data_IF_221466109597
#
_entry.id   IF_221466109597
#
_cell.length_a   1.000
_cell.length_b   1.000
_cell.length_c   1.000
_cell.angle_alpha   90.00
_cell.angle_beta   90.00
_cell.angle_gamma   90.00
#
_symmetry.space_group_name_H-M   'P 1'
#
loop_
_entity.id
_entity.type
_entity.pdbx_description
1 polymer ?
#
# COMPACT_ATOMS: atom_id res chain seq x y z
N UNK A 1 -11.59 -16.86 -22.13
CA UNK A 1 -11.67 -15.28 -22.45
C UNK A 1 -10.47 -15.52 -23.73
N UNK A 2 -10.63 -14.27 -24.01
CA UNK A 2 -9.82 -14.09 -25.58
C UNK A 2 -8.41 -13.71 -24.87
N UNK A 3 -7.54 -14.54 -25.76
CA UNK A 3 -5.96 -14.53 -25.35
C UNK A 3 -5.59 -13.09 -24.91
N UNK A 4 -6.14 -11.80 -26.39
CA UNK A 4 -5.42 -10.84 -25.87
C UNK A 4 -5.84 -10.25 -24.56
N UNK A 5 -7.29 -10.69 -23.65
CA UNK A 5 -7.35 -9.94 -22.44
C UNK A 5 -6.87 -10.76 -21.15
N UNK A 6 -5.97 -12.00 -21.54
CA UNK A 6 -5.21 -12.37 -20.63
C UNK A 6 -4.35 -11.85 -20.25
N UNK A 7 -3.58 -11.54 -21.64
CA UNK A 7 -2.21 -10.92 -21.67
C UNK A 7 -2.23 -9.48 -21.12
N UNK A 8 -3.21 -8.62 -21.22
CA UNK A 8 -3.57 -7.38 -20.65
C UNK A 8 -3.42 -7.22 -19.16
N UNK A 9 -4.02 -8.44 -18.86
CA UNK A 9 -4.80 -8.67 -16.88
C UNK A 9 -3.10 -9.42 -16.58
N UNK A 10 -2.38 -10.07 -16.97
CA UNK A 10 -1.02 -10.39 -16.98
C UNK A 10 -0.21 -8.74 -16.81
N UNK A 11 0.04 -8.31 -17.89
CA UNK A 11 0.65 -7.01 -17.84
C UNK A 11 0.60 -5.73 -16.43
N UNK A 12 -0.90 -5.91 -16.19
CA UNK A 12 -1.35 -5.58 -14.78
C UNK A 12 -0.56 -5.77 -13.64
N UNK A 13 -0.97 -7.52 -13.50
CA UNK A 13 -0.06 -8.62 -12.03
C UNK A 13 0.85 -7.80 -12.24
N UNK A 14 1.93 -7.99 -13.51
CA UNK A 14 3.13 -7.73 -13.48
C UNK A 14 4.02 -6.40 -12.68
N UNK A 15 3.23 -5.50 -13.41
CA UNK A 15 2.99 -4.12 -12.70
C UNK A 15 2.93 -3.77 -11.24
N UNK A 16 1.99 -4.39 -10.60
CA UNK A 16 1.75 -4.48 -9.73
C UNK A 16 2.62 -5.41 -8.33
N UNK A 17 3.24 -6.22 -8.99
CA UNK A 17 4.48 -6.97 -8.69
C UNK A 17 5.54 -6.63 -8.12
N UNK A 18 5.86 -5.55 -9.81
CA UNK A 18 7.41 -5.10 -9.89
C UNK A 18 7.21 -3.82 -9.08
N UNK A 19 5.93 -3.16 -8.39
CA UNK A 19 5.94 -2.18 -7.53
C UNK A 19 6.66 -2.73 -6.33
N UNK A 20 6.26 -4.05 -5.74
CA UNK A 20 6.41 -4.03 -4.64
C UNK A 20 8.22 -4.74 -4.67
N UNK A 21 8.59 -5.36 -5.76
CA UNK A 21 9.72 -5.58 -5.75
C UNK A 21 11.23 -4.44 -6.27
N UNK A 22 10.89 -3.74 -6.47
CA UNK A 22 11.78 -2.77 -6.93
C UNK A 22 11.54 -1.83 -5.99
N UNK A 23 10.53 -1.82 -5.36
CA UNK A 23 10.53 -0.68 -4.11
C UNK A 23 11.20 -1.28 -2.44
N UNK A 24 10.63 -2.38 -2.60
CA UNK A 24 12.00 -3.21 -1.47
C UNK A 24 13.26 -3.61 -1.65
N UNK A 25 13.52 -3.74 -3.03
CA UNK A 25 14.85 -3.58 -3.33
C UNK A 25 15.79 -2.37 -3.69
N UNK A 26 15.06 -1.54 -3.12
CA UNK A 26 15.24 -0.51 -3.25
C UNK A 26 15.85 0.22 -5.12
N UNK A 27 15.29 -0.41 -5.90
CA UNK A 27 15.91 -0.17 -7.18
C UNK A 27 14.75 0.85 -8.17
N UNK A 28 15.17 2.48 -7.44
CA UNK A 28 14.60 3.26 -7.42
C UNK A 28 14.35 3.94 -9.11
N UNK A 29 15.18 3.39 -10.29
CA UNK A 29 15.00 4.01 -11.36
C UNK A 29 13.89 2.46 -11.74
N UNK A 30 13.86 1.70 -11.71
CA UNK A 30 12.34 0.76 -12.24
C UNK A 30 11.15 0.94 -11.62
N UNK A 31 11.89 1.37 -10.21
CA UNK A 31 10.38 1.57 -9.63
C UNK A 31 9.44 2.84 -9.83
N UNK A 32 10.78 3.58 -10.46
CA UNK A 32 9.79 4.71 -10.83
C UNK A 32 8.74 4.57 -11.86
N UNK A 33 9.21 3.81 -12.93
CA UNK A 33 8.94 3.35 -14.27
C UNK A 33 7.14 3.09 -14.09
N UNK A 34 6.69 2.15 -13.12
CA UNK A 34 5.41 1.60 -12.59
C UNK A 34 4.49 2.77 -12.54
N UNK A 35 4.93 4.06 -12.42
CA UNK A 35 3.77 5.31 -11.85
C UNK A 35 3.56 5.98 -13.18
N UNK A 36 2.36 6.49 -13.28
CA UNK A 36 1.72 7.15 -13.95
C UNK A 36 2.46 8.82 -13.66
N UNK A 37 2.44 9.43 -14.34
CA UNK A 37 3.20 10.86 -14.13
C UNK A 37 2.66 12.20 -13.23
N UNK A 38 1.40 11.18 -13.32
CA UNK A 38 0.40 11.66 -12.06
C UNK A 38 -0.13 10.84 -10.42
N UNK A 39 0.39 9.67 -10.66
CA UNK A 39 0.65 8.46 -10.14
C UNK A 39 0.26 9.11 -8.55
N UNK A 40 -0.29 8.71 -7.70
CA UNK A 40 -0.30 9.10 -6.07
C UNK A 40 0.08 7.60 -5.32
N UNK A 41 0.29 8.38 -3.92
CA UNK A 41 0.41 6.61 -3.08
C UNK A 41 -0.28 7.45 -1.74
N UNK A 42 -1.30 6.45 -1.42
CA UNK A 42 -1.97 6.65 -0.06
C UNK A 42 -1.38 5.72 0.92
N UNK A 43 -0.19 5.86 1.30
CA UNK A 43 0.20 5.13 2.78
C UNK A 43 -0.08 5.74 3.94
N UNK A 44 -0.24 4.57 5.34
CA UNK A 44 -0.91 5.48 6.42
C UNK A 44 0.04 6.35 7.10
N UNK A 45 1.22 7.07 6.33
CA UNK A 45 2.37 7.73 6.73
C UNK A 45 2.41 9.09 5.77
N UNK A 46 1.93 8.37 4.53
CA UNK A 46 2.30 9.29 3.03
C UNK A 46 1.06 9.46 2.72
N UNK A 47 0.97 10.71 2.08
CA UNK A 47 -0.60 10.53 1.04
C UNK A 47 0.67 11.54 0.31
N UNK A 48 0.50 11.37 -1.08
CA UNK A 48 1.93 12.16 -1.71
C UNK A 48 1.42 12.02 -3.31
N UNK A 49 1.92 12.60 -3.88
CA UNK A 49 2.45 12.15 -5.68
C UNK A 49 3.74 10.91 -5.95
N UNK A 50 4.15 10.41 -6.50
CA UNK A 50 4.74 9.30 -6.77
C UNK A 50 6.24 9.51 -6.43
N UNK A 51 6.75 10.68 -6.97
CA UNK A 51 7.89 11.28 -6.60
C UNK A 51 7.86 11.66 -5.44
N UNK A 52 7.03 12.19 -4.43
CA UNK A 52 6.99 12.47 -3.31
C UNK A 52 6.98 10.91 -2.42
N UNK A 53 6.48 10.35 -2.68
CA UNK A 53 6.47 8.64 -2.10
C UNK A 53 8.01 7.94 -2.65
N UNK A 54 8.65 8.34 -3.59
CA UNK A 54 10.09 7.80 -3.58
C UNK A 54 11.08 8.53 -2.80
N UNK A 55 10.94 9.60 -3.12
CA UNK A 55 11.83 10.64 -2.78
C UNK A 55 11.53 10.21 -0.69
N UNK A 56 10.50 10.37 0.19
CA UNK A 56 10.51 9.57 1.20
C UNK A 56 10.80 8.25 1.33
N UNK A 57 10.64 7.31 0.34
CA UNK A 57 11.32 5.83 0.38
C UNK A 57 12.53 5.62 0.37
N UNK A 58 12.96 6.76 -0.32
CA UNK A 58 14.64 6.65 -0.45
C UNK A 58 15.51 6.82 0.88
N UNK A 59 14.91 8.01 1.62
CA UNK A 59 15.00 8.63 2.89
C UNK A 59 14.93 7.94 3.60
N UNK A 60 13.80 7.41 3.99
CA UNK A 60 13.87 6.12 5.17
C UNK A 60 14.76 4.76 4.90
N UNK A 61 14.82 4.35 3.67
CA UNK A 61 16.14 3.37 2.93
C UNK A 61 17.40 3.68 3.57
N UNK A 62 17.59 4.94 3.30
CA UNK A 62 18.87 5.57 3.82
C UNK A 62 19.02 5.84 5.44
N UNK A 63 18.13 5.85 6.05
CA UNK A 63 17.96 5.75 7.76
C UNK A 63 17.70 3.76 8.18
N UNK A 64 18.04 2.96 7.30
CA UNK A 64 17.84 1.70 7.48
C UNK A 64 16.39 1.19 7.88
N UNK A 65 15.40 2.30 7.37
CA UNK A 65 13.81 1.57 7.71
C UNK A 65 13.63 0.83 6.78
N UNK A 66 13.60 -0.32 7.36
CA UNK A 66 12.84 -2.03 6.98
C UNK A 66 11.19 -1.95 7.02
N UNK A 67 10.98 -1.77 5.56
CA UNK A 67 9.45 -2.15 5.11
C UNK A 67 9.54 -2.94 4.00
N UNK A 68 9.43 -4.02 3.92
CA UNK A 68 9.06 -5.58 3.06
C UNK A 68 7.18 -6.03 2.50
N UNK A 69 7.42 -5.58 1.42
CA UNK A 69 5.92 -6.17 1.01
C UNK A 69 5.85 -7.97 0.72
N UNK A 70 5.19 -8.65 0.99
CA UNK A 70 4.82 -9.96 0.77
C UNK A 70 3.19 -10.08 -0.25
N UNK A 71 3.24 -10.14 -1.61
CA UNK A 71 2.02 -10.24 -2.24
C UNK A 71 1.27 -11.18 -2.48
N UNK A 72 0.07 -11.86 -2.07
CA UNK A 72 -0.72 -12.61 -2.77
C UNK A 72 -1.44 -12.48 -3.88
N UNK A 73 -2.76 -13.24 -3.92
CA UNK A 73 -3.95 -13.52 -4.69
C UNK A 73 -4.09 -12.32 -5.52
N UNK A 74 -3.96 -11.83 -6.59
CA UNK A 74 -4.84 -10.39 -7.20
C UNK A 74 -5.20 -10.78 -8.02
N UNK A 75 -6.67 -9.74 -8.24
CA UNK A 75 -7.35 -9.67 -9.39
C UNK A 75 -7.86 -8.67 -9.88
N UNK A 76 -7.77 -8.93 -11.37
CA UNK A 76 -7.70 -7.44 -12.22
C UNK A 76 -9.13 -7.61 -12.87
N UNK A 77 -10.03 -6.24 -12.59
CA UNK A 77 -10.93 -5.85 -13.48
C UNK A 77 -10.56 -4.79 -14.58
N UNK A 78 -10.89 -5.11 -15.83
CA UNK A 78 -10.39 -4.37 -16.85
C UNK A 78 -11.52 -4.11 -17.91
N UNK A 79 -11.64 -2.82 -18.30
CA UNK A 79 -12.27 -1.58 -19.44
C UNK A 79 -11.92 -1.19 -19.71
N UNK A 80 -11.89 -1.11 -21.09
CA UNK A 80 -10.43 -0.74 -22.31
C UNK A 80 -9.72 -0.35 -21.70
N UNK A 81 -9.19 0.99 -21.62
CA UNK A 81 -7.25 1.13 -21.41
C UNK A 81 -7.10 1.52 -19.50
N UNK A 82 -8.19 1.23 -18.94
CA UNK A 82 -8.27 1.06 -17.57
C UNK A 82 -8.66 -0.42 -16.48
N UNK A 83 -7.94 -0.33 -16.00
CA UNK A 83 -8.02 -1.30 -14.74
C UNK A 83 -7.97 -1.06 -13.26
N UNK A 84 -8.96 -1.84 -12.49
CA UNK A 84 -8.26 -1.86 -11.07
C UNK A 84 -7.89 -3.54 -11.08
N UNK A 85 -6.65 -3.41 -9.69
CA UNK A 85 -6.14 -4.26 -9.68
C UNK A 85 -6.01 -4.38 -7.85
N UNK A 86 -6.71 -5.42 -7.67
CA UNK A 86 -6.56 -6.07 -6.23
C UNK A 86 -5.70 -6.94 -5.77
N UNK A 87 -4.60 -6.72 -4.88
CA UNK A 87 -3.67 -7.79 -4.36
C UNK A 87 -3.80 -8.03 -3.19
N UNK A 88 -3.82 -8.84 -2.87
CA UNK A 88 -3.70 -9.36 -0.86
C UNK A 88 -2.07 -9.12 -0.66
N UNK A 89 -1.93 -8.21 0.43
CA UNK A 89 -0.21 -7.65 0.87
C UNK A 89 -0.20 -7.86 2.03
N UNK A 90 0.96 -8.45 2.38
CA UNK A 90 1.46 -8.09 4.30
C UNK A 90 2.29 -7.10 4.17
N UNK A 91 2.54 -6.18 4.51
CA UNK A 91 3.33 -5.04 5.05
C UNK A 91 4.19 -5.71 6.22
N UNK A 92 5.71 -6.03 6.23
CA UNK A 92 6.59 -6.43 7.20
C UNK A 92 7.17 -4.88 7.25
N UNK A 93 7.08 -4.45 8.75
CA UNK A 93 8.09 -3.28 9.18
C UNK A 93 8.87 -3.49 10.52
N UNK A 94 10.00 -4.03 10.27
CA UNK A 94 10.71 -3.64 11.66
C UNK A 94 11.05 -2.35 11.94
N UNK A 95 11.19 -2.43 13.52
CA UNK A 95 11.58 -1.53 14.62
C UNK A 95 11.82 -1.46 15.91
N UNK A 96 12.98 -0.43 16.33
CA UNK A 96 12.75 -0.54 18.08
C UNK A 96 11.50 0.04 18.50
N UNK A 97 10.81 -0.27 19.68
CA UNK A 97 9.01 0.26 20.32
C UNK A 97 10.08 -0.09 21.20
N UNK A 98 9.77 1.27 22.45
CA UNK A 98 10.70 1.01 23.88
C UNK A 98 11.57 0.07 23.84
N UNK A 99 12.61 0.14 23.16
CA UNK A 99 14.12 -0.28 22.94
C UNK A 99 14.35 -2.28 22.61
N UNK A 100 12.52 -2.67 22.24
CA UNK A 100 12.46 -3.64 22.18
C UNK A 100 12.30 -3.73 20.54
N UNK A 101 13.37 -4.86 20.09
CA UNK A 101 12.88 -5.11 18.11
C UNK A 101 12.04 -6.08 18.06
N UNK A 102 11.27 -4.81 16.93
CA UNK A 102 9.58 -6.02 16.94
C UNK A 102 9.50 -5.81 15.58
N UNK A 103 8.60 -6.95 14.83
CA UNK A 103 8.06 -6.78 13.58
C UNK A 103 6.90 -6.64 13.60
N UNK A 104 6.36 -5.78 13.18
CA UNK A 104 4.60 -5.68 12.97
C UNK A 104 4.69 -6.07 11.36
N UNK A 105 3.35 -7.19 11.36
CA UNK A 105 2.73 -7.36 10.31
C UNK A 105 1.48 -7.19 9.88
N UNK A 106 1.06 -5.90 9.00
CA UNK A 106 0.02 -5.38 8.45
C UNK A 106 -0.10 -6.16 7.47
N UNK A 107 -1.91 -7.22 7.45
CA UNK A 107 -2.30 -7.60 6.37
C UNK A 107 -3.77 -7.11 5.66
N UNK A 108 -3.18 -6.68 4.33
CA UNK A 108 -4.71 -5.57 3.66
C UNK A 108 -4.44 -6.48 2.52
N UNK A 109 -4.76 -5.43 0.98
CA UNK A 109 -5.25 -5.67 0.10
C UNK A 109 -4.55 -4.49 -0.83
N UNK A 110 -3.96 -4.12 -1.44
CA UNK A 110 -3.77 -3.15 -2.69
C UNK A 110 -5.13 -3.00 -3.67
N UNK A 111 -5.81 -1.49 -3.52
CA UNK A 111 -6.56 -1.37 -4.73
C UNK A 111 -5.69 -0.69 -5.33
N UNK A 112 -5.43 -0.72 -6.68
CA UNK A 112 -4.76 0.13 -7.58
C UNK A 112 -5.43 0.34 -8.91
N UNK A 113 -5.31 1.78 -8.80
CA UNK A 113 -6.16 2.35 -10.24
C UNK A 113 -5.20 2.65 -10.98
N UNK A 114 -5.71 2.00 -12.26
CA UNK A 114 -4.20 1.21 -13.48
C UNK A 114 -4.65 2.06 -14.70
N UNK A 115 -4.16 2.92 -15.32
CA UNK A 115 -4.29 3.14 -17.00
C UNK A 115 -3.26 2.69 -17.68
N UNK A 116 -3.74 2.36 -19.33
CA UNK A 116 -2.82 2.20 -20.33
C UNK A 116 -2.14 3.54 -20.46
N UNK A 117 -0.93 3.80 -20.43
CA UNK A 117 -0.26 5.02 -20.77
C UNK A 117 0.64 4.68 -22.22
N UNK A 118 1.07 5.94 -22.75
CA UNK A 118 1.69 5.23 -24.72
C UNK A 118 2.83 4.47 -24.30
N UNK A 119 3.09 3.77 -22.97
CA UNK A 119 4.93 3.62 -22.58
C UNK A 119 4.00 2.27 -21.63
N UNK A 120 3.25 2.02 -21.92
CA UNK A 120 2.10 0.82 -21.20
C UNK A 120 1.29 1.14 -19.93
N UNK A 121 1.24 -0.13 -18.98
CA UNK A 121 0.48 0.30 -18.18
C UNK A 121 0.99 0.56 -16.90
N UNK A 122 0.07 1.66 -16.10
CA UNK A 122 0.99 2.22 -15.21
C UNK A 122 0.32 2.64 -13.91
N UNK A 123 0.34 2.80 -12.96
CA UNK A 123 -0.37 3.16 -11.69
C UNK A 123 -0.98 4.53 -11.29
N UNK A 124 -2.16 5.00 -11.61
CA UNK A 124 -2.42 6.22 -11.39
C UNK A 124 -2.71 6.66 -9.50
N UNK A 125 -3.48 5.43 -9.23
CA UNK A 125 -3.02 5.43 -7.61
C UNK A 125 -2.84 4.47 -7.29
N UNK A 126 -2.54 4.36 -6.31
CA UNK A 126 -2.16 3.05 -4.82
C UNK A 126 -3.03 3.39 -3.84
N UNK A 127 -4.39 2.69 -3.59
CA UNK A 127 -4.86 2.87 -2.27
C UNK A 127 -4.68 1.41 -1.35
N UNK A 128 -4.09 1.03 -0.38
CA UNK A 128 -4.07 0.33 0.52
C UNK A 128 -5.44 0.48 1.29
N UNK A 129 -6.03 -0.73 1.56
CA UNK A 129 -7.02 -1.28 2.20
C UNK A 129 -6.85 -2.12 3.39
N UNK A 130 -6.60 -1.62 4.92
CA UNK A 130 -6.03 -2.15 5.90
C UNK A 130 -7.22 -3.29 6.46
N UNK A 131 -6.29 -4.77 6.90
CA UNK A 131 -7.87 -5.38 7.11
C UNK A 131 -7.29 -5.97 8.88
N UNK A 132 -6.28 -6.00 9.13
CA UNK A 132 -5.72 -6.38 10.68
C UNK A 132 -4.37 -6.64 10.68
N UNK A 133 -3.65 -6.55 12.16
CA UNK A 133 -2.05 -6.41 11.90
C UNK A 133 -1.73 -7.29 13.43
N UNK A 134 -0.47 -7.11 13.80
CA UNK A 134 0.10 -7.22 14.61
C UNK A 134 1.47 -6.49 14.96
N UNK A 135 2.06 -7.01 16.20
CA UNK A 135 2.81 -6.79 15.96
C UNK A 135 3.97 -7.67 17.60
N UNK A 136 4.42 -8.07 17.30
CA UNK A 136 5.44 -9.39 18.16
C UNK A 136 7.01 -8.87 18.03
N UNK A 137 7.45 -8.92 19.30
CA UNK A 137 9.61 -8.93 19.80
C UNK A 137 9.95 -9.87 18.87
N UNK A 138 10.78 -9.39 18.01
CA UNK A 138 12.09 -10.56 17.19
C UNK A 138 12.91 -11.34 18.12
N UNK A 139 12.99 -11.08 19.64
CA UNK A 139 13.25 -11.90 20.50
C UNK A 139 12.47 -12.41 21.32
N UNK A 140 12.19 -13.58 21.23
CA UNK A 140 10.76 -14.31 21.74
C UNK A 140 10.91 -14.47 23.33
N UNK A 141 11.89 -14.11 24.55
CA UNK A 141 12.07 -13.80 25.32
C UNK A 141 11.65 -12.45 26.19
N UNK A 142 11.70 -11.32 24.94
CA UNK A 142 11.43 -9.97 25.36
C UNK A 142 9.92 -9.86 25.92
N UNK A 143 9.78 -8.79 26.73
CA UNK A 143 7.64 -8.43 26.65
C UNK A 143 8.00 -6.96 26.19
N UNK A 144 7.06 -6.85 25.98
CA UNK A 144 6.76 -5.61 25.80
C UNK A 144 5.28 -4.74 25.47
N UNK A 145 5.43 -3.99 26.47
CA UNK A 145 3.87 -2.97 26.85
C UNK A 145 3.81 -1.85 26.17
N UNK A 146 2.30 -2.18 25.07
CA UNK A 146 2.33 -0.94 24.47
C UNK A 146 1.17 -0.33 25.64
N UNK A 147 1.23 1.37 25.57
CA UNK A 147 0.26 2.13 26.03
C UNK A 147 -1.26 1.80 25.38
N UNK A 148 -2.12 1.57 25.92
CA UNK A 148 -3.08 1.31 25.62
C UNK A 148 -4.15 1.95 25.21
N UNK A 149 -3.80 3.33 25.73
CA UNK A 149 -4.85 4.65 25.19
C UNK A 149 -4.28 5.43 24.35
N UNK A 150 -2.68 4.99 23.66
CA UNK A 150 -2.58 5.34 22.41
C UNK A 150 -3.26 3.98 21.80
N UNK A 151 -3.05 2.88 21.59
CA UNK A 151 -3.07 1.81 20.75
C UNK A 151 -4.72 2.11 20.43
N UNK A 152 -6.29 2.68 21.25
CA UNK A 152 -6.92 2.88 21.29
C UNK A 152 -7.39 3.81 20.27
N UNK A 153 -6.47 4.66 19.98
CA UNK A 153 -6.77 5.83 19.01
C UNK A 153 -6.32 5.44 17.53
N UNK A 154 -6.11 4.29 16.80
CA UNK A 154 -5.54 4.10 15.47
C UNK A 154 -7.16 2.49 15.01
N UNK A 155 -7.42 2.69 13.69
CA UNK A 155 -8.03 1.69 13.45
C UNK A 155 -7.87 0.50 13.75
N UNK A 156 -8.44 -0.77 14.11
CA UNK A 156 -8.04 -1.97 13.96
C UNK A 156 -7.28 -2.45 12.47
N UNK A 157 -7.33 -2.36 11.90
CA UNK A 157 -6.66 -2.74 10.61
C UNK A 157 -5.36 -2.56 10.20
N UNK A 158 -4.87 -2.09 11.29
CA UNK A 158 -3.27 -0.87 11.18
C UNK A 158 -3.12 -0.13 12.06
N UNK A 159 -3.47 -0.99 13.88
CA UNK A 159 -3.81 -0.39 14.81
C UNK A 159 -2.42 -0.58 15.59
N UNK A 160 -1.50 -1.76 15.64
CA UNK A 160 0.20 -2.14 16.07
C UNK A 160 0.97 -0.82 14.93
N UNK A 161 0.72 -0.98 13.22
CA UNK A 161 1.75 -0.19 12.54
C UNK A 161 1.38 1.18 12.88
N UNK A 162 0.20 1.57 13.29
CA UNK A 162 0.36 3.14 13.07
C UNK A 162 0.77 3.26 14.67
N UNK A 163 0.86 2.70 15.64
CA UNK A 163 1.02 2.93 16.58
C UNK A 163 3.11 2.90 16.62
N UNK A 164 3.63 2.15 15.87
CA UNK A 164 4.98 2.01 15.48
C UNK A 164 5.46 3.42 14.82
N UNK A 165 4.63 3.47 13.54
CA UNK A 165 4.84 4.63 13.11
C UNK A 165 5.10 6.01 13.78
N UNK A 166 3.79 5.51 14.69
CA UNK A 166 3.51 7.08 15.47
C UNK A 166 5.11 7.30 16.19
N UNK A 167 5.76 5.92 16.72
CA UNK A 167 6.72 6.01 17.98
C UNK A 167 7.92 6.57 17.17
N UNK A 168 8.00 6.31 16.26
CA UNK A 168 9.33 6.81 15.19
C UNK A 168 9.11 8.36 14.74
N UNK A 169 7.86 8.48 14.88
CA UNK A 169 7.47 10.50 14.64
C UNK A 169 6.87 10.95 13.63
N UNK A 170 6.82 9.79 12.84
CA UNK A 170 4.74 9.92 11.77
C UNK A 170 3.76 10.55 12.10
N UNK A 171 3.39 11.41 11.12
CA UNK A 171 1.73 11.92 11.47
C UNK A 171 1.00 10.63 10.92
N UNK A 172 0.38 9.69 11.44
CA UNK A 172 -0.82 8.61 10.94
C UNK A 172 -1.69 8.99 10.57
N UNK A 173 -2.46 8.78 9.29
CA UNK A 173 -3.82 8.72 9.05
C UNK A 173 -4.87 8.18 9.30
N UNK A 174 -5.81 7.89 10.36
CA UNK A 174 -6.75 7.53 10.78
C UNK A 174 -7.91 6.89 10.47
N UNK A 175 -8.50 7.72 9.11
CA UNK A 175 -9.40 7.00 8.41
C UNK A 175 -9.18 6.53 6.81
N UNK A 176 -8.12 5.70 7.19
CA UNK A 176 -7.23 4.91 5.96
C UNK A 176 -8.60 3.79 5.50
N UNK A 177 -9.03 3.35 4.57
CA UNK A 177 -9.89 1.83 3.82
C UNK A 177 -9.64 1.05 4.92
N UNK A 178 -10.66 0.07 5.34
CA UNK A 178 -10.69 -1.22 6.63
C UNK A 178 -11.11 -2.12 5.73
N UNK A 179 -11.09 -3.25 6.01
CA UNK A 179 -11.76 -4.55 5.73
C UNK A 179 -13.31 -4.35 5.74
N UNK A 180 -13.66 -3.16 5.81
CA UNK A 180 -15.31 -2.83 6.07
C UNK A 180 -15.72 -1.97 6.41
N UNK A 181 -16.95 -1.29 6.09
CA UNK A 181 -17.54 0.38 6.47
C UNK A 181 -17.18 1.17 5.68
N UNK A 182 -17.87 2.35 5.62
CA UNK A 182 -17.66 3.25 4.14
C UNK A 182 -17.04 3.65 3.70
N UNK A 183 -15.84 4.01 4.29
CA UNK A 183 -14.37 4.30 3.49
C UNK A 183 -14.30 3.57 2.53
N UNK A 184 -13.99 1.87 2.61
CA UNK A 184 -13.93 0.67 1.69
C UNK A 184 -14.99 0.85 0.61
N UNK A 185 -16.17 0.87 0.96
CA UNK A 185 -17.53 1.09 -0.01
C UNK A 185 -17.21 2.30 -0.90
N UNK A 186 -16.88 3.48 -0.20
CA UNK A 186 -16.57 4.81 -1.25
C UNK A 186 -15.01 4.20 -2.22
N UNK A 187 -13.91 3.75 -1.96
CA UNK A 187 -13.37 3.46 -2.63
C UNK A 187 -13.34 2.57 -3.88
N UNK A 188 -14.70 1.31 -3.77
CA UNK A 188 -15.07 0.99 -4.53
C UNK A 188 -16.16 1.31 -5.58
N UNK A 189 -16.98 2.28 -4.97
CA UNK A 189 -17.69 3.07 -6.03
C UNK A 189 -16.86 4.08 -6.72
N UNK A 190 -15.25 4.52 -6.81
CA UNK A 190 -14.50 5.25 -7.32
C UNK A 190 -14.03 3.87 -8.31
N UNK A 191 -13.79 2.68 -7.89
CA UNK A 191 -12.97 2.16 -8.65
C UNK A 191 -14.38 1.72 -9.71
N UNK A 192 -15.39 1.76 -9.38
CA UNK A 192 -16.39 0.93 -10.36
C UNK A 192 -16.55 2.17 -11.33
N UNK A 193 -16.19 3.60 -10.84
CA UNK A 193 -16.65 5.18 -11.72
C UNK A 193 -15.42 4.70 -12.76
N UNK A 194 -14.51 4.56 -12.51
CA UNK A 194 -12.83 4.74 -12.47
C UNK A 194 -12.98 4.21 -13.87
N UNK A 195 -13.39 2.35 -14.10
CA UNK A 195 -13.33 1.44 -15.04
C UNK A 195 -14.69 1.92 -16.21
N UNK A 196 -15.52 2.77 -16.03
CA UNK A 196 -16.84 3.00 -16.80
C UNK A 196 -16.29 4.55 -17.29
N UNK A 197 -14.70 4.94 -17.18
CA UNK A 197 -14.42 5.95 -17.87
C UNK A 197 -14.35 7.40 -17.11
N UNK A 198 -15.01 7.50 -16.33
CA UNK A 198 -15.03 8.80 -15.02
C UNK A 198 -13.71 9.25 -14.30
N UNK A 199 -13.85 10.37 -14.11
CA UNK A 199 -12.15 11.17 -13.57
C UNK A 199 -12.21 10.57 -11.88
N UNK A 200 -11.18 9.92 -11.67
CA UNK A 200 -10.86 9.51 -10.25
C UNK A 200 -11.27 10.37 -9.37
N UNK A 201 -12.46 9.85 -8.72
CA UNK A 201 -12.56 10.84 -7.69
C UNK A 201 -12.65 10.19 -6.02
N UNK A 202 -11.40 9.43 -5.75
CA UNK A 202 -10.70 8.94 -4.73
C UNK A 202 -10.10 10.49 -4.22
N UNK A 203 -10.78 11.05 -3.07
CA UNK A 203 -10.09 11.77 -1.82
C UNK A 203 -9.63 11.14 -1.02
N UNK A 204 -8.20 12.32 -0.52
CA UNK A 204 -7.22 11.95 0.39
C UNK A 204 -7.64 11.79 1.47
#
# INVERSE_FOLDING_TARGET
MPESAMLRRMAVMELVQNWAVWRDAGDWERFRTVWAPEGRMMATWCQAPAEGFIKASQEGWAKGVSILHFLGGCSVDLEGRRAIAQTKMTISQRAAVHDVVVDVVCTGRFYDFVEEKPDGWKIVLRQPIYEKDRMDPVDPAARLELDPALLARFPEGYRHLAYLQTRIGYEVKTDMPGLKGGKVAALYAAGAAWLRGEALSWEE
#
